data_IF_919953965203
#
_entry.id   IF_919953965203
#
_cell.length_a   1.000
_cell.length_b   1.000
_cell.length_c   1.000
_cell.angle_alpha   90.00
_cell.angle_beta   90.00
_cell.angle_gamma   90.00
#
_symmetry.space_group_name_H-M   'P 1'
#
loop_
_entity.id
_entity.type
_entity.pdbx_description
1 polymer ?
#
# COMPACT_ATOMS: atom_id res chain seq x y z
N UNK A 1 -3.82 -11.52 -4.51
CA UNK A 1 -4.65 -11.69 -5.31
C UNK A 1 -4.09 -11.34 -6.82
N UNK A 2 -5.24 -12.23 -7.45
CA UNK A 2 -4.43 -11.56 -8.68
C UNK A 2 -5.04 -10.85 -9.36
N UNK A 3 -4.42 -10.27 -10.69
CA UNK A 3 -5.04 -8.64 -11.12
C UNK A 3 -6.97 -9.08 -11.51
N UNK A 4 -6.99 -10.27 -12.06
CA UNK A 4 -8.52 -11.12 -12.52
C UNK A 4 -9.47 -10.87 -11.42
N UNK A 5 -8.94 -11.49 -10.28
CA UNK A 5 -9.63 -12.08 -8.93
C UNK A 5 -10.01 -10.52 -8.38
N UNK A 6 -9.49 -9.00 -7.99
CA UNK A 6 -9.32 -8.06 -8.02
C UNK A 6 -10.57 -7.14 -8.37
N UNK A 7 -10.26 -7.73 -9.85
CA UNK A 7 -11.67 -6.91 -11.25
C UNK A 7 -12.66 -7.39 -10.58
N UNK A 8 -12.72 -8.81 -10.58
CA UNK A 8 -14.24 -9.78 -10.05
C UNK A 8 -14.49 -9.07 -8.83
N UNK A 9 -14.04 -8.89 -7.78
CA UNK A 9 -14.50 -8.30 -6.77
C UNK A 9 -14.81 -6.98 -6.25
N UNK A 10 -14.41 -6.19 -7.68
CA UNK A 10 -14.58 -5.05 -7.35
C UNK A 10 -15.36 -4.85 -8.69
N UNK A 11 -16.26 -5.62 -9.38
CA UNK A 11 -17.39 -5.96 -10.20
C UNK A 11 -16.99 -4.74 -11.41
N UNK A 12 -15.77 -4.69 -11.65
CA UNK A 12 -14.84 -4.30 -12.81
C UNK A 12 -15.64 -4.18 -14.25
N UNK A 13 -16.23 -3.73 -15.51
CA UNK A 13 -16.74 -3.68 -16.38
C UNK A 13 -15.71 -2.70 -17.02
N UNK A 14 -15.54 -3.58 -18.75
CA UNK A 14 -14.46 -2.59 -19.87
C UNK A 14 -14.97 -0.82 -19.74
N UNK A 15 -16.49 -0.55 -19.21
CA UNK A 15 -16.67 0.93 -18.98
C UNK A 15 -15.74 1.67 -18.09
N UNK A 16 -15.43 0.84 -17.11
CA UNK A 16 -14.54 1.45 -15.70
C UNK A 16 -13.22 1.62 -16.07
N UNK A 17 -12.53 0.97 -17.11
CA UNK A 17 -11.19 1.09 -17.23
C UNK A 17 -10.58 2.36 -18.31
N UNK A 18 -10.44 3.54 -17.71
CA UNK A 18 -9.41 4.30 -17.92
C UNK A 18 -8.46 4.37 -19.02
N UNK A 19 -7.44 3.35 -18.19
CA UNK A 19 -6.37 3.26 -19.05
C UNK A 19 -5.88 1.12 -18.20
N UNK A 20 -4.89 0.77 -18.61
CA UNK A 20 -4.06 -0.12 -18.26
C UNK A 20 -2.76 -0.51 -19.04
N UNK A 21 -1.91 -0.39 -18.05
CA UNK A 21 -0.53 -0.32 -18.41
C UNK A 21 0.04 -1.59 -17.94
N UNK A 22 0.17 -2.56 -18.65
CA UNK A 22 1.27 -4.35 -18.44
C UNK A 22 2.68 -4.28 -19.18
N UNK A 23 3.19 -4.38 -18.35
CA UNK A 23 4.80 -4.65 -18.52
C UNK A 23 5.47 -5.89 -17.44
N UNK A 24 6.69 -6.37 -17.74
CA UNK A 24 7.05 -8.10 -17.40
C UNK A 24 6.82 -8.37 -15.85
N UNK A 25 6.62 -7.36 -15.11
CA UNK A 25 6.52 -7.55 -13.60
C UNK A 25 5.75 -6.57 -12.62
N UNK A 26 5.05 -5.88 -13.51
CA UNK A 26 4.51 -4.83 -13.37
C UNK A 26 2.79 -4.52 -13.51
N UNK A 27 1.71 -3.90 -13.15
CA UNK A 27 0.34 -4.37 -13.77
C UNK A 27 0.05 -2.92 -13.05
N UNK A 28 -0.83 -2.14 -14.16
CA UNK A 28 -1.34 -1.10 -13.54
C UNK A 28 -3.14 -1.17 -13.87
N UNK A 29 -3.69 -0.38 -13.17
CA UNK A 29 -5.21 -0.42 -13.98
C UNK A 29 -5.84 1.29 -13.02
N UNK A 30 -6.00 1.68 -13.97
CA UNK A 30 -6.94 3.30 -13.96
C UNK A 30 -8.26 3.23 -13.83
N UNK A 31 -9.13 3.20 -12.92
CA UNK A 31 -10.57 3.02 -13.17
C UNK A 31 -11.42 4.20 -12.42
N UNK A 32 -12.32 4.30 -12.95
CA UNK A 32 -13.64 5.32 -12.99
C UNK A 32 -14.63 4.63 -12.44
N UNK A 33 -15.33 5.77 -11.44
CA UNK A 33 -16.95 4.81 -11.11
C UNK A 33 -17.11 3.74 -10.46
N UNK A 34 -16.02 3.07 -9.46
CA UNK A 34 -16.11 1.83 -8.61
C UNK A 34 -16.15 2.43 -7.74
N UNK A 35 -17.10 1.38 -6.65
CA UNK A 35 -17.51 1.39 -5.07
C UNK A 35 -16.69 0.93 -4.85
N UNK A 36 -15.84 1.95 -3.83
CA UNK A 36 -15.12 1.42 -2.61
C UNK A 36 -14.90 2.38 -1.42
N UNK A 37 -15.35 1.67 -0.35
CA UNK A 37 -15.69 1.75 1.20
C UNK A 37 -17.10 2.43 0.97
N UNK A 38 -18.01 1.82 0.43
CA UNK A 38 -19.13 1.92 0.09
C UNK A 38 -19.77 3.52 -0.72
N UNK A 39 -19.04 3.99 -1.27
CA UNK A 39 -18.80 5.51 -2.54
C UNK A 39 -18.28 4.93 -3.57
N UNK A 40 -18.61 5.85 -4.43
CA UNK A 40 -17.93 6.26 -6.16
C UNK A 40 -16.96 6.73 -5.70
N UNK A 41 -16.03 6.16 -6.02
CA UNK A 41 -14.51 6.95 -6.81
C UNK A 41 -14.93 7.65 -7.70
N UNK A 42 -13.78 8.75 -7.94
CA UNK A 42 -13.68 9.79 -9.02
C UNK A 42 -12.53 8.68 -10.06
N UNK A 43 -11.58 8.22 -8.83
CA UNK A 43 -10.34 7.15 -9.59
C UNK A 43 -10.00 6.53 -8.80
N UNK A 44 -9.91 5.22 -9.31
CA UNK A 44 -9.43 4.26 -8.45
C UNK A 44 -8.12 3.42 -9.10
N UNK A 45 -6.73 4.04 -8.53
CA UNK A 45 -5.23 3.33 -8.91
C UNK A 45 -5.16 2.13 -8.56
N UNK A 46 -5.16 0.66 -9.35
CA UNK A 46 -4.92 -0.71 -8.40
C UNK A 46 -3.24 -0.88 -9.24
N UNK A 47 -2.34 -0.54 -8.12
CA UNK A 47 -0.97 -1.56 -8.30
C UNK A 47 -0.77 -2.78 -8.30
N UNK A 48 -0.17 -3.48 -9.48
CA UNK A 48 0.06 -5.28 -9.18
C UNK A 48 1.93 -5.23 -9.13
N UNK A 49 2.33 -5.89 -8.71
CA UNK A 49 3.80 -5.71 -8.86
C UNK A 49 3.99 -7.31 -8.74
N UNK A 50 5.09 -7.93 -9.20
CA UNK A 50 5.99 -9.14 -9.14
C UNK A 50 7.13 -9.11 -8.20
N UNK A 51 6.41 -9.27 -6.84
CA UNK A 51 7.48 -9.62 -6.05
C UNK A 51 7.82 -10.81 -5.66
N UNK A 52 7.58 -11.83 -6.22
CA UNK A 52 8.10 -13.59 -5.85
C UNK A 52 7.80 -14.07 -7.07
N UNK A 53 7.72 -14.07 -8.11
CA UNK A 53 7.19 -14.95 -9.17
C UNK A 53 5.83 -15.00 -9.41
N UNK A 54 4.91 -14.11 -8.93
CA UNK A 54 3.68 -13.58 -8.96
C UNK A 54 3.08 -12.32 -8.68
N UNK A 55 2.39 -11.70 -9.92
CA UNK A 55 1.88 -11.03 -9.63
C UNK A 55 1.01 -10.40 -8.74
N UNK A 56 1.17 -9.56 -7.67
CA UNK A 56 -0.24 -9.55 -6.98
C UNK A 56 -0.15 -8.02 -6.42
N UNK A 57 -1.68 -7.47 -5.84
CA UNK A 57 -1.69 -6.50 -5.40
C UNK A 57 -1.14 -5.55 -4.70
N UNK A 58 -0.63 -4.79 -4.85
CA UNK A 58 0.60 -4.04 -3.88
C UNK A 58 0.17 -2.63 -3.19
N UNK A 59 -1.20 -1.77 -4.31
CA UNK A 59 -1.33 -0.66 -3.50
C UNK A 59 -2.44 -0.49 -4.59
N UNK A 60 -3.60 0.32 -3.59
CA UNK A 60 -4.80 1.11 -4.04
C UNK A 60 -4.77 2.93 -3.37
N UNK A 61 -4.79 2.95 -4.80
CA UNK A 61 -5.23 4.81 -4.70
C UNK A 61 -6.62 5.17 -4.85
N UNK A 62 -7.92 5.37 -4.09
CA UNK A 62 -9.21 5.63 -4.20
C UNK A 62 -9.33 7.02 -4.16
N UNK A 63 -9.74 8.12 -5.23
CA UNK A 63 -10.01 9.05 -5.21
C UNK A 63 -11.46 9.47 -5.05
N UNK A 64 -11.82 10.50 -4.71
CA UNK A 64 -13.17 10.54 -4.54
C UNK A 64 -13.77 12.08 -4.85
N UNK A 65 -14.86 12.09 -5.46
CA UNK A 65 -15.60 13.82 -5.79
C UNK A 65 -15.68 14.48 -4.56
N UNK A 66 -15.81 15.86 -4.60
CA UNK A 66 -15.46 16.91 -3.83
C UNK A 66 -16.85 16.45 -2.58
N UNK A 67 -18.21 16.00 -3.28
CA UNK A 67 -19.16 15.95 -2.52
C UNK A 67 -19.44 14.77 -1.81
N UNK A 68 -18.26 14.16 -2.09
CA UNK A 68 -18.53 12.21 -1.36
C UNK A 68 -18.40 12.44 0.22
N UNK A 69 -19.41 11.91 1.45
CA UNK A 69 -19.60 11.64 2.38
C UNK A 69 -18.50 10.88 2.91
N UNK A 70 -17.37 11.23 2.97
CA UNK A 70 -16.04 10.98 3.49
C UNK A 70 -16.33 10.53 5.35
N UNK A 71 -17.25 10.40 5.55
CA UNK A 71 -17.73 9.99 6.69
C UNK A 71 -17.89 8.43 6.84
N UNK A 72 -18.98 8.34 5.48
CA UNK A 72 -19.28 6.91 5.27
C UNK A 72 -18.15 6.14 4.98
N UNK A 73 -17.01 6.55 4.27
CA UNK A 73 -15.94 5.87 4.02
C UNK A 73 -15.23 5.86 5.26
N UNK A 74 -14.83 6.55 6.12
CA UNK A 74 -14.13 5.77 7.38
C UNK A 74 -15.09 5.09 8.43
N UNK A 75 -15.96 5.47 8.29
CA UNK A 75 -17.08 4.35 8.92
C UNK A 75 -16.90 2.78 8.49
N UNK A 76 -16.79 2.63 7.28
CA UNK A 76 -16.15 1.54 6.35
C UNK A 76 -14.97 0.90 6.74
N UNK A 77 -14.03 2.00 6.41
CA UNK A 77 -12.72 1.37 7.12
C UNK A 77 -12.12 1.02 8.11
N UNK A 78 -12.90 1.89 9.50
CA UNK A 78 -13.30 1.12 10.72
C UNK A 78 -13.75 -0.16 11.13
N UNK A 79 -15.07 -0.28 10.26
CA UNK A 79 -15.43 -1.59 10.41
C UNK A 79 -14.74 -2.76 10.00
N UNK A 80 -13.52 -2.93 8.81
CA UNK A 80 -12.73 -3.40 8.24
C UNK A 80 -11.31 -3.58 9.43
N UNK A 81 -10.73 -2.41 9.08
CA UNK A 81 -9.43 -2.79 10.08
C UNK A 81 -9.47 -2.14 11.55
N UNK A 82 -10.40 -1.68 11.65
CA UNK A 82 -10.72 -1.57 13.63
C UNK A 82 -10.40 -0.02 13.35
N UNK A 83 -9.91 0.75 14.63
CA UNK A 83 -9.28 1.59 15.24
C UNK A 83 -8.63 1.95 14.61
N UNK A 84 -8.39 3.42 14.08
CA UNK A 84 -6.95 4.15 13.71
C UNK A 84 -5.81 3.81 15.00
N UNK A 85 -4.62 4.35 14.00
CA UNK A 85 -3.62 4.22 15.29
C UNK A 85 -2.64 5.88 14.92
N UNK A 86 -2.22 6.13 15.98
CA UNK A 86 -1.55 7.50 16.33
C UNK A 86 -0.74 7.92 14.70
N UNK A 87 0.35 6.86 14.28
CA UNK A 87 0.89 7.32 13.30
C UNK A 87 1.23 5.99 12.27
N UNK A 88 1.45 6.56 11.53
CA UNK A 88 2.28 5.24 10.20
C UNK A 88 3.89 5.91 9.74
N UNK A 89 5.03 5.14 9.49
CA UNK A 89 5.78 5.63 8.59
C UNK A 89 5.56 4.23 7.35
N UNK A 90 5.49 5.88 6.58
CA UNK A 90 5.71 5.48 4.80
C UNK A 90 7.29 5.07 4.33
N UNK A 91 7.56 4.38 3.52
CA UNK A 91 8.69 4.05 3.29
C UNK A 91 8.66 3.78 1.80
N UNK A 92 9.45 4.94 0.59
CA UNK A 92 9.49 4.93 -0.48
C UNK A 92 9.81 3.67 -1.26
N UNK A 93 9.42 3.31 -2.47
CA UNK A 93 10.01 1.91 -3.09
C UNK A 93 11.11 2.33 -3.18
N UNK A 94 11.50 3.65 -4.43
CA UNK A 94 12.83 3.84 -4.65
C UNK A 94 13.61 4.45 -3.62
N UNK A 95 14.54 4.98 -3.79
CA UNK A 95 15.77 5.26 -2.93
C UNK A 95 15.62 7.45 -3.33
N UNK A 96 15.62 7.88 -2.37
CA UNK A 96 16.30 8.98 -2.62
C UNK A 96 17.65 9.36 -2.87
N UNK A 97 18.92 8.67 -2.50
CA UNK A 97 19.93 7.95 -2.81
C UNK A 97 20.39 6.98 -2.40
N UNK A 98 21.26 6.46 -2.83
CA UNK A 98 21.80 5.19 -2.33
C UNK A 98 22.04 5.07 -1.17
N UNK A 99 21.71 5.91 -0.38
CA UNK A 99 22.14 5.93 1.60
C UNK A 99 20.74 6.07 1.92
N UNK A 100 19.72 6.73 1.16
CA UNK A 100 18.64 7.16 1.82
C UNK A 100 17.48 6.87 0.78
N UNK A 101 16.63 6.39 2.20
CA UNK A 101 15.11 5.70 1.56
C UNK A 101 14.40 6.76 2.02
N UNK A 102 13.12 7.20 1.30
CA UNK A 102 12.08 8.19 1.42
C UNK A 102 11.30 7.66 2.75
N UNK A 103 11.40 8.75 3.90
CA UNK A 103 10.12 8.34 5.40
C UNK A 103 9.68 9.27 5.52
N UNK A 104 8.36 9.02 5.44
CA UNK A 104 7.64 9.86 5.53
C UNK A 104 6.46 9.43 6.91
N UNK A 105 6.16 10.37 8.04
CA UNK A 105 5.61 9.69 9.24
C UNK A 105 4.36 10.71 8.65
N UNK A 106 2.69 9.61 9.03
CA UNK A 106 1.65 9.88 8.58
C UNK A 106 1.35 10.05 10.27
N UNK A 107 0.43 11.27 10.77
CA UNK A 107 0.06 11.22 12.12
C UNK A 107 -1.38 11.61 11.82
N UNK A 108 -2.05 10.85 12.42
CA UNK A 108 -3.77 10.99 12.33
C UNK A 108 -4.14 12.26 12.92
N UNK A 109 -5.07 12.90 12.52
CA UNK A 109 -5.77 14.24 12.93
C UNK A 109 -7.53 13.93 12.51
N UNK A 110 -8.03 15.04 12.65
CA UNK A 110 -9.26 15.12 12.42
C UNK A 110 -9.63 14.89 11.06
N UNK A 111 -9.11 15.23 10.09
CA UNK A 111 -9.01 15.16 8.79
C UNK A 111 -8.15 14.03 7.94
N UNK A 112 -7.32 13.31 9.01
CA UNK A 112 -6.25 11.88 8.81
C UNK A 112 -6.59 11.24 9.22
N UNK A 113 -6.89 9.90 8.79
CA UNK A 113 -6.61 8.79 9.70
C UNK A 113 -5.89 7.31 9.15
N UNK A 114 -4.93 6.88 9.97
CA UNK A 114 -4.05 5.75 9.72
C UNK A 114 -4.37 4.91 10.11
N UNK A 115 -3.69 3.50 9.25
CA UNK A 115 -4.06 2.15 10.00
C UNK A 115 -3.28 1.46 9.52
N UNK A 116 -2.57 0.66 10.51
CA UNK A 116 -1.18 0.21 10.26
C UNK A 116 -1.38 -1.54 10.46
N UNK A 117 -0.85 -2.32 9.48
CA UNK A 117 -0.92 -3.89 10.23
C UNK A 117 0.42 -4.11 10.81
N UNK A 118 0.44 -5.39 11.20
CA UNK A 118 2.14 -5.94 12.55
C UNK A 118 2.92 -5.14 11.76
N UNK A 119 3.87 -4.65 12.93
CA UNK A 119 5.34 -4.39 12.12
C UNK A 119 6.39 -5.40 11.92
N UNK A 120 6.87 -5.09 10.82
CA UNK A 120 8.09 -6.16 10.27
C UNK A 120 8.94 -7.06 11.47
N UNK A 121 8.93 -6.07 12.50
CA UNK A 121 9.95 -6.48 13.08
C UNK A 121 9.24 -7.67 14.16
N UNK A 122 7.73 -7.57 14.15
CA UNK A 122 7.09 -8.49 14.62
C UNK A 122 6.41 -9.71 14.70
N UNK A 123 6.82 -9.97 12.54
CA UNK A 123 6.79 -10.92 12.12
C UNK A 123 7.46 -11.52 11.44
N UNK A 124 8.88 -11.17 11.25
CA UNK A 124 10.12 -11.29 10.75
C UNK A 124 11.12 -12.16 11.92
N UNK A 125 12.02 -12.97 11.71
CA UNK A 125 12.86 -13.67 12.37
C UNK A 125 14.05 -12.59 11.87
N UNK A 126 15.24 -12.51 13.17
CA UNK A 126 16.45 -11.78 12.51
C UNK A 126 17.22 -12.46 11.58
N UNK A 127 17.63 -13.60 11.20
CA UNK A 127 17.84 -14.28 10.44
C UNK A 127 17.48 -13.86 8.99
N UNK A 128 16.08 -13.52 8.74
CA UNK A 128 15.29 -13.62 7.57
C UNK A 128 15.50 -12.21 7.00
N UNK A 129 15.55 -11.44 7.87
CA UNK A 129 15.92 -9.50 7.30
C UNK A 129 16.95 -9.61 6.54
N UNK A 130 17.73 -10.24 6.20
CA UNK A 130 19.13 -10.11 5.43
C UNK A 130 18.54 -10.29 3.69
N UNK A 131 17.34 -11.47 3.88
CA UNK A 131 16.48 -11.93 2.45
C UNK A 131 15.59 -10.94 2.54
N UNK A 132 14.99 -10.46 3.24
CA UNK A 132 14.16 -9.17 3.05
C UNK A 132 14.72 -7.79 2.40
N UNK A 133 15.63 -7.74 3.09
CA UNK A 133 16.47 -6.25 2.52
C UNK A 133 16.85 -6.61 1.04
N UNK A 134 17.54 -7.69 0.64
CA UNK A 134 17.56 -7.78 -0.57
C UNK A 134 16.82 -7.76 -1.63
N UNK A 135 15.41 -8.50 -1.66
CA UNK A 135 14.15 -8.53 -1.74
C UNK A 135 13.39 -7.11 -2.63
N UNK A 136 13.71 -5.98 -0.96
CA UNK A 136 12.71 -5.26 -1.05
C UNK A 136 13.60 -3.86 -1.86
N UNK A 137 14.72 -4.34 -1.72
CA UNK A 137 15.91 -2.85 -2.47
C UNK A 137 17.02 -3.64 -3.49
N UNK A 138 16.57 -4.24 -4.68
CA UNK A 138 17.20 -5.25 -5.43
C UNK A 138 18.50 -4.77 -5.88
N UNK A 139 18.16 -3.13 -6.00
CA UNK A 139 19.67 -2.35 -6.43
C UNK A 139 20.53 -2.29 -4.56
N UNK A 140 21.75 -2.71 -5.31
CA UNK A 140 22.85 -2.38 -3.64
C UNK A 140 22.87 -0.81 -3.03
N UNK A 141 22.20 -0.82 -2.59
CA UNK A 141 21.85 0.47 -1.85
C UNK A 141 22.59 0.32 -0.46
N UNK A 142 23.47 1.18 -0.27
CA UNK A 142 24.48 1.51 0.75
C UNK A 142 23.85 2.26 1.68
N UNK A 143 23.17 1.88 2.09
CA UNK A 143 21.29 2.32 3.37
C UNK A 143 22.03 2.03 4.17
N UNK A 144 22.75 3.54 4.81
CA UNK A 144 22.96 3.41 6.48
C UNK A 144 22.58 2.79 7.61
N UNK A 145 23.08 2.13 8.53
CA UNK A 145 22.47 0.96 9.40
C UNK A 145 21.51 1.48 10.17
N UNK A 146 21.53 2.78 10.35
CA UNK A 146 20.38 3.76 11.24
C UNK A 146 19.44 3.51 10.41
N UNK A 147 19.28 3.87 9.16
CA UNK A 147 18.01 4.13 8.51
C UNK A 147 17.53 2.25 8.35
N UNK A 148 18.39 1.28 7.76
CA UNK A 148 17.71 -0.28 8.16
C UNK A 148 17.42 0.00 9.44
N UNK A 149 17.91 -0.10 10.51
CA UNK A 149 17.70 -0.21 12.02
C UNK A 149 15.77 0.51 11.92
N UNK A 150 15.95 1.97 11.51
CA UNK A 150 14.72 2.10 11.92
C UNK A 150 13.55 2.01 11.00
N UNK A 151 14.05 1.42 9.64
CA UNK A 151 12.68 0.94 8.89
C UNK A 151 12.74 -0.71 9.63
N UNK A 152 13.44 -1.51 9.94
CA UNK A 152 12.99 -2.55 10.72
C UNK A 152 11.97 -2.52 11.90
N UNK A 153 12.49 -1.42 12.24
CA UNK A 153 11.77 -1.10 13.96
C UNK A 153 10.24 -0.38 13.52
N UNK A 154 9.99 0.00 12.61
CA UNK A 154 8.69 0.64 12.12
C UNK A 154 7.78 0.06 10.96
N UNK A 155 8.63 -0.10 9.47
CA UNK A 155 8.20 -0.42 8.93
C UNK A 155 6.71 -1.41 9.18
N UNK A 156 5.51 -1.13 8.34
CA UNK A 156 4.39 -2.39 8.82
C UNK A 156 4.02 -3.07 7.46
N UNK A 157 3.50 -4.18 7.61
CA UNK A 157 3.26 -4.90 6.21
C UNK A 157 2.10 -4.43 5.03
N UNK A 158 1.15 -3.75 5.86
CA UNK A 158 0.13 -2.94 5.52
C UNK A 158 0.23 -1.73 5.93
N UNK A 159 0.21 -0.48 5.26
CA UNK A 159 -0.73 0.86 5.52
C UNK A 159 -1.85 1.25 5.10
N UNK A 160 -2.60 2.00 5.69
CA UNK A 160 -3.52 2.59 5.08
C UNK A 160 -4.09 3.78 5.44
N UNK A 161 -4.41 4.45 4.55
CA UNK A 161 -4.62 6.63 4.70
C UNK A 161 -5.98 6.97 4.40
N UNK A 162 -6.49 7.14 5.15
CA UNK A 162 -7.75 7.83 4.53
C UNK A 162 -7.56 9.47 4.90
N UNK A 163 -8.19 10.66 4.04
CA UNK A 163 -8.19 11.52 4.11
C UNK A 163 -9.42 12.75 3.84
N UNK A 164 -9.75 13.53 4.05
CA UNK A 164 -10.45 14.12 4.26
C UNK A 164 -10.33 16.17 4.07
N UNK A 165 -9.56 16.51 3.09
CA UNK A 165 -9.09 17.61 2.87
C UNK A 165 -10.02 18.21 2.07
N UNK A 166 -10.15 19.75 1.96
CA UNK A 166 -10.65 20.38 0.59
C UNK A 166 -9.56 20.61 -0.35
N UNK A 167 -10.65 20.31 -1.51
CA UNK A 167 -9.72 20.84 -2.72
C UNK A 167 -9.58 19.47 -3.26
N UNK A 168 -9.28 19.44 -4.82
CA UNK A 168 -8.88 18.05 -5.52
C UNK A 168 -7.91 17.72 -5.39
N UNK A 169 -8.62 16.14 -5.33
CA UNK A 169 -7.11 15.45 -4.47
C UNK A 169 -7.89 15.42 -3.25
N UNK A 170 -8.30 16.27 -2.49
CA UNK A 170 -8.44 16.16 -0.53
C UNK A 170 -9.20 15.24 -0.36
N UNK A 171 -9.86 14.13 -0.98
CA UNK A 171 -10.60 13.19 -0.60
C UNK A 171 -9.97 11.68 -1.00
N UNK A 172 -9.32 11.05 -0.48
CA UNK A 172 -8.75 9.96 -0.76
C UNK A 172 -8.78 8.63 0.51
N UNK A 173 -8.46 7.82 -0.31
CA UNK A 173 -7.97 6.28 0.87
C UNK A 173 -6.84 6.06 -0.30
N UNK A 174 -5.71 5.75 0.49
CA UNK A 174 -4.66 4.51 0.05
C UNK A 174 -4.23 3.54 0.80
N UNK A 175 -3.99 2.70 0.50
CA UNK A 175 -3.10 0.99 0.94
C UNK A 175 -2.01 0.55 0.27
N UNK A 176 -0.87 0.71 1.06
CA UNK A 176 0.48 -0.03 0.65
C UNK A 176 0.49 -1.10 1.42
N UNK A 177 0.72 -2.11 0.68
CA UNK A 177 0.73 -3.72 0.53
C UNK A 177 2.56 -4.11 0.17
N UNK A 178 2.92 -3.35 0.10
CA UNK A 178 4.75 -3.65 -0.78
C UNK A 178 5.20 -4.63 0.36
N UNK A 179 5.58 -4.24 1.24
CA UNK A 179 6.04 -4.90 2.57
C UNK A 179 5.54 -6.39 2.57
N UNK A 180 3.93 -6.40 2.67
CA UNK A 180 3.69 -7.89 2.80
C UNK A 180 4.19 -8.84 1.73
N UNK A 181 3.64 -7.76 0.39
CA UNK A 181 4.34 -9.13 -1.36
C UNK A 181 5.98 -9.47 -0.69
N UNK A 182 6.61 -8.54 -0.53
CA UNK A 182 7.95 -9.26 -0.17
C UNK A 182 8.09 -9.50 0.85
N UNK A 183 7.40 -9.81 2.19
CA UNK A 183 7.22 -10.55 3.44
C UNK A 183 6.71 -12.04 2.91
N UNK A 184 5.79 -12.20 2.03
CA UNK A 184 4.98 -13.73 2.03
C UNK A 184 6.45 -14.71 1.26
N UNK A 185 7.26 -13.29 0.25
CA UNK A 185 8.43 -14.42 -0.36
C UNK A 185 9.29 -14.69 0.62
N UNK A 186 9.61 -13.83 1.56
CA UNK A 186 10.95 -14.69 2.65
C UNK A 186 9.89 -15.70 3.34
N UNK A 187 8.72 -15.79 3.92
CA UNK A 187 8.10 -16.81 4.65
C UNK A 187 7.63 -17.91 3.65
N UNK A 188 7.63 -17.97 2.08
CA UNK A 188 7.32 -18.99 1.23
C UNK A 188 8.84 -19.70 0.93
N UNK A 189 9.54 -19.06 1.24
CA UNK A 189 11.28 -19.28 0.63
C UNK A 189 11.91 -20.33 1.77
N UNK A 190 11.20 -20.35 3.15
CA UNK A 190 11.25 -21.47 4.22
C UNK A 190 10.70 -22.67 3.71
N UNK A 191 10.36 -22.83 2.77
CA UNK A 191 9.59 -24.35 2.64
C UNK A 191 10.52 -25.20 1.97
N UNK A 192 11.34 -24.69 1.16
CA UNK A 192 13.00 -25.50 0.47
C UNK A 192 13.70 -26.58 0.90
#
# INVERSE_FOLDING_TARGET
MMPEEVLELLEVSSENIVTQDVAENVEYYLLENIEFGGEKTSQLALNFMDTAGAVGLVEIYAYYPENTDMEKVKKEMKRIYGDSIPEVYEYGRSSISPEQIQEDVIKESETVKVWGGPKLSQVLEEEAFSQYRELRFPSPMEMQEETWERFRENARLVTGEWVNLPGEGGKAVHFDGYNLAVYKKVADGKGE
#
